data_IF_526962512396
#
_entry.id   IF_526962512396
#
_cell.length_a   1.000
_cell.length_b   1.000
_cell.length_c   1.000
_cell.angle_alpha   90.00
_cell.angle_beta   90.00
_cell.angle_gamma   90.00
#
_symmetry.space_group_name_H-M   'P 1'
#
loop_
_entity.id
_entity.type
_entity.pdbx_description
1 polymer ?
#
# COMPACT_ATOMS: atom_id res chain seq x y z
N UNK A 1 -13.65 -14.43 -11.78
CA UNK A 1 -13.85 -15.51 -11.14
C UNK A 1 -12.64 -15.36 -10.12
N UNK A 2 -12.53 -14.11 -9.28
CA UNK A 2 -11.47 -14.14 -8.35
C UNK A 2 -12.28 -13.53 -6.91
N UNK A 3 -13.79 -13.42 -6.87
CA UNK A 3 -14.55 -12.89 -5.67
C UNK A 3 -14.30 -13.51 -4.35
N UNK A 4 -14.56 -14.77 -4.28
CA UNK A 4 -14.35 -15.28 -3.02
C UNK A 4 -13.66 -15.00 -1.53
N UNK A 5 -12.68 -15.08 -2.16
CA UNK A 5 -11.64 -14.69 -1.13
C UNK A 5 -10.96 -13.34 -0.18
N UNK A 6 -11.65 -12.06 -0.98
CA UNK A 6 -11.71 -11.06 -0.26
C UNK A 6 -12.86 -10.66 0.69
N UNK A 7 -13.37 -11.34 0.16
CA UNK A 7 -15.01 -11.04 1.01
C UNK A 7 -15.22 -11.89 2.09
N UNK A 8 -14.35 -13.10 2.04
CA UNK A 8 -13.87 -14.05 3.24
C UNK A 8 -13.27 -13.37 4.09
N UNK A 9 -12.12 -12.62 3.79
CA UNK A 9 -11.13 -12.12 4.28
C UNK A 9 -11.83 -10.84 5.32
N UNK A 10 -12.51 -9.67 4.64
CA UNK A 10 -13.64 -8.98 5.11
C UNK A 10 -14.56 -9.73 6.74
N UNK A 11 -15.37 -10.76 6.08
CA UNK A 11 -16.19 -11.20 7.39
C UNK A 11 -15.54 -12.07 8.48
N UNK A 12 -14.14 -12.13 8.26
CA UNK A 12 -13.23 -12.90 9.17
C UNK A 12 -12.89 -11.45 10.04
N UNK A 13 -12.85 -10.31 9.76
CA UNK A 13 -12.26 -9.43 10.37
C UNK A 13 -13.79 -8.48 10.79
N UNK A 14 -14.71 -8.45 10.44
CA UNK A 14 -16.09 -8.36 11.16
C UNK A 14 -16.61 -9.28 12.11
N UNK A 15 -15.75 -10.44 12.16
CA UNK A 15 -16.39 -11.50 13.33
C UNK A 15 -15.96 -11.58 14.43
N UNK A 16 -14.98 -11.25 14.59
CA UNK A 16 -14.05 -10.82 16.17
C UNK A 16 -14.43 -10.02 16.58
N UNK A 17 -14.99 -9.73 18.34
CA UNK A 17 -15.31 -9.17 18.86
C UNK A 17 -14.16 -8.10 18.96
N UNK A 18 -13.77 -6.73 19.04
CA UNK A 18 -12.52 -6.33 19.63
C UNK A 18 -12.77 -6.52 20.79
N UNK A 19 -11.19 -6.58 21.82
CA UNK A 19 -11.37 -7.10 23.58
C UNK A 19 -11.39 -5.65 23.62
N UNK A 20 -11.93 -5.68 25.08
CA UNK A 20 -12.91 -4.70 25.67
C UNK A 20 -11.65 -4.19 26.09
N UNK A 21 -11.03 -2.54 26.62
CA UNK A 21 -10.40 -2.35 27.55
C UNK A 21 -10.46 -2.84 29.33
N UNK A 22 -9.73 -3.31 29.41
CA UNK A 22 -10.03 -3.09 30.81
C UNK A 22 -9.71 -2.05 31.72
N UNK A 23 -10.24 -2.08 32.78
CA UNK A 23 -10.05 -0.62 33.88
C UNK A 23 -8.52 -0.87 34.62
N UNK A 24 -7.97 0.19 33.66
CA UNK A 24 -6.03 0.70 33.87
C UNK A 24 -5.44 0.92 33.36
N UNK A 25 -5.53 1.23 31.62
CA UNK A 25 -4.17 1.24 31.26
C UNK A 25 -4.70 2.96 30.42
N UNK A 26 -5.66 3.73 31.02
CA UNK A 26 -6.00 4.84 30.49
C UNK A 26 -4.83 6.15 30.36
N UNK A 27 -3.52 5.89 30.65
CA UNK A 27 -3.14 7.16 30.64
C UNK A 27 -1.78 7.34 29.97
N UNK A 28 -1.09 6.11 29.05
CA UNK A 28 -0.05 5.93 27.86
C UNK A 28 -0.64 5.71 26.31
N UNK A 29 -1.91 5.35 26.38
CA UNK A 29 -2.55 5.19 25.33
C UNK A 29 -3.48 6.32 24.54
N UNK A 30 -3.66 7.35 25.19
CA UNK A 30 -4.84 8.60 25.26
C UNK A 30 -3.71 9.81 24.00
N UNK A 31 -2.32 9.46 23.30
CA UNK A 31 -1.63 10.06 23.02
C UNK A 31 -1.38 9.17 21.93
N UNK A 32 -1.58 7.93 21.86
CA UNK A 32 -1.01 7.52 20.27
C UNK A 32 -2.32 6.86 19.14
N UNK A 33 -3.82 6.98 19.77
CA UNK A 33 -5.01 6.81 18.82
C UNK A 33 -4.82 7.57 17.99
N UNK A 34 -4.60 9.34 18.64
CA UNK A 34 -4.79 10.39 17.84
C UNK A 34 -3.83 11.16 16.70
N UNK A 35 -2.63 10.22 16.60
CA UNK A 35 -2.17 10.50 15.71
C UNK A 35 -2.06 9.35 14.94
N UNK A 36 -2.57 8.20 15.03
CA UNK A 36 -2.55 7.27 13.68
C UNK A 36 -4.23 7.75 12.91
N UNK A 37 -5.12 8.10 14.14
CA UNK A 37 -6.23 8.85 13.42
C UNK A 37 -5.95 9.80 12.42
N UNK A 38 -5.16 11.05 12.53
CA UNK A 38 -4.46 11.97 12.02
C UNK A 38 -4.21 11.65 10.55
N UNK A 39 -3.53 10.58 10.85
CA UNK A 39 -2.43 10.17 9.37
C UNK A 39 -3.56 9.68 8.70
N UNK A 40 -4.09 8.89 8.92
CA UNK A 40 -5.46 7.89 8.67
C UNK A 40 -6.12 8.74 7.92
N UNK A 41 -6.59 9.94 8.32
CA UNK A 41 -7.63 10.63 7.84
C UNK A 41 -7.02 11.63 6.82
N UNK A 42 -5.94 11.91 6.88
CA UNK A 42 -5.27 12.87 5.88
C UNK A 42 -4.91 12.49 5.14
N UNK A 43 -4.77 10.94 4.55
CA UNK A 43 -4.20 9.98 3.44
C UNK A 43 -5.52 9.62 3.29
N UNK A 44 -6.76 9.35 3.41
CA UNK A 44 -7.85 9.04 3.20
C UNK A 44 -8.74 10.06 2.89
N UNK A 45 -8.62 11.30 3.63
CA UNK A 45 -9.59 12.50 2.57
C UNK A 45 -8.76 12.97 1.53
N UNK A 46 -7.32 12.88 1.21
CA UNK A 46 -6.54 13.17 0.15
C UNK A 46 -6.25 11.85 -0.99
N UNK A 47 -6.90 10.68 -0.84
CA UNK A 47 -6.85 10.03 -1.67
C UNK A 47 -6.50 10.07 -3.30
N UNK A 48 -7.79 10.81 -3.76
CA UNK A 48 -7.64 11.77 -4.82
C UNK A 48 -6.42 12.36 -5.22
N UNK A 49 -6.46 13.09 -4.48
CA UNK A 49 -5.28 14.22 -5.19
C UNK A 49 -3.62 13.31 -4.63
N UNK A 50 -3.64 12.39 -3.89
CA UNK A 50 -2.53 11.47 -3.69
C UNK A 50 -2.82 10.42 -5.08
N UNK A 51 -3.40 9.98 -5.53
CA UNK A 51 -3.86 9.19 -6.62
C UNK A 51 -2.74 10.11 -8.27
N UNK A 52 -4.00 11.34 -8.27
CA UNK A 52 -3.00 12.06 -9.41
C UNK A 52 -1.40 12.44 -9.12
N UNK A 53 -1.22 12.98 -7.87
CA UNK A 53 0.39 13.58 -8.06
C UNK A 53 1.24 12.31 -8.21
N UNK A 54 0.71 10.81 -7.89
CA UNK A 54 1.49 9.96 -8.20
C UNK A 54 1.29 9.59 -9.75
N UNK A 55 0.24 9.97 -9.97
CA UNK A 55 0.60 9.44 -11.48
C UNK A 55 0.87 10.45 -12.72
N UNK A 56 0.85 11.73 -11.71
CA UNK A 56 1.75 12.59 -12.79
C UNK A 56 3.10 12.66 -12.77
N UNK A 57 3.75 11.88 -11.72
CA UNK A 57 4.59 12.30 -10.93
C UNK A 57 5.73 10.80 -12.12
N UNK A 58 4.68 9.29 -12.49
CA UNK A 58 5.22 8.64 -12.86
C UNK A 58 5.63 8.43 -14.54
N UNK A 59 3.87 9.40 -14.80
CA UNK A 59 3.99 9.98 -16.53
C UNK A 59 4.82 10.84 -16.35
N UNK A 60 5.96 11.74 -15.83
CA UNK A 60 6.98 12.27 -16.06
C UNK A 60 8.15 11.60 -16.11
N UNK A 61 7.91 10.92 -15.13
CA UNK A 61 9.57 9.70 -14.87
C UNK A 61 9.55 8.47 -15.92
N UNK A 62 8.65 8.58 -16.35
CA UNK A 62 8.68 7.44 -17.16
C UNK A 62 8.19 7.27 -18.81
N UNK A 63 9.02 7.38 -19.66
CA UNK A 63 9.11 7.56 -20.53
C UNK A 63 7.62 6.34 -21.29
N UNK A 64 7.63 5.28 -20.95
CA UNK A 64 6.86 4.27 -21.54
C UNK A 64 5.35 4.22 -20.81
N UNK A 65 4.91 5.13 -19.73
CA UNK A 65 3.46 5.30 -19.65
C UNK A 65 3.13 6.23 -20.45
N UNK A 66 4.11 7.20 -20.94
CA UNK A 66 3.00 8.39 -22.28
C UNK A 66 3.39 7.80 -23.46
N UNK A 67 3.12 6.47 -23.47
CA UNK A 67 3.28 5.46 -25.06
C UNK A 67 1.66 4.57 -24.80
N UNK A 68 1.10 4.92 -22.80
CA UNK A 68 0.00 3.37 -22.18
C UNK A 68 -1.22 4.19 -23.39
N UNK A 69 -2.46 3.21 -23.84
CA UNK A 69 -3.71 3.38 -24.06
C UNK A 69 -4.42 4.21 -22.39
N UNK A 70 -5.12 4.99 -22.86
CA UNK A 70 -6.26 5.18 -22.12
C UNK A 70 -6.52 4.12 -21.14
N UNK A 71 -6.72 3.46 -21.83
CA UNK A 71 -7.29 1.86 -20.71
C UNK A 71 -6.14 1.49 -19.66
N UNK A 72 -4.91 1.22 -20.30
CA UNK A 72 -3.44 1.27 -19.42
C UNK A 72 -3.79 2.59 -18.35
N UNK A 73 -4.11 3.55 -18.94
CA UNK A 73 -3.86 4.87 -18.00
C UNK A 73 -5.11 4.87 -16.91
N UNK A 74 -6.04 4.24 -17.12
CA UNK A 74 -7.15 4.08 -16.21
C UNK A 74 -6.79 3.14 -15.54
N UNK A 75 -5.97 1.70 -16.19
CA UNK A 75 -5.85 0.78 -14.95
C UNK A 75 -4.96 1.05 -13.55
N UNK A 76 -4.31 1.71 -14.45
CA UNK A 76 -2.86 2.20 -13.32
C UNK A 76 -3.49 3.21 -12.65
N UNK A 77 -4.35 4.04 -12.71
CA UNK A 77 -5.25 4.80 -11.70
C UNK A 77 -5.93 4.29 -10.45
N UNK A 78 -6.47 3.19 -11.34
CA UNK A 78 -7.03 2.55 -10.57
C UNK A 78 -6.17 1.58 -9.09
N UNK A 79 -5.03 0.77 -9.76
CA UNK A 79 -4.27 0.31 -8.92
C UNK A 79 -3.33 1.19 -7.52
N UNK A 80 -3.20 2.79 -8.41
CA UNK A 80 -3.02 3.39 -7.40
C UNK A 80 -4.10 3.73 -6.31
N UNK A 81 -4.91 3.72 -6.63
CA UNK A 81 -6.46 3.88 -5.91
C UNK A 81 -6.22 3.16 -4.25
N UNK A 82 -5.83 1.74 -5.10
CA UNK A 82 -6.22 0.63 -4.31
C UNK A 82 -4.97 0.54 -3.76
N UNK A 83 -4.05 1.36 -3.90
CA UNK A 83 -2.12 1.23 -3.33
C UNK A 83 -3.12 2.19 -1.71
N UNK A 84 -3.00 3.29 -2.09
CA UNK A 84 -3.26 4.53 -1.09
C UNK A 84 -4.44 4.14 -0.01
N UNK A 85 -5.48 3.55 -0.89
CA UNK A 85 -6.83 2.86 0.67
C UNK A 85 -6.26 1.75 1.12
N UNK A 86 -5.21 1.32 0.59
CA UNK A 86 -4.75 -0.25 1.73
C UNK A 86 -3.78 0.75 2.55
N UNK A 87 -2.88 1.54 2.12
CA UNK A 87 -2.12 2.32 2.86
C UNK A 87 -2.78 2.75 3.99
N UNK A 88 -3.92 3.87 3.92
CA UNK A 88 -4.96 3.69 4.79
C UNK A 88 -5.43 2.92 5.49
N UNK A 89 -6.08 2.23 5.52
CA UNK A 89 -6.52 1.27 6.32
C UNK A 89 -5.17 0.25 7.30
N UNK A 90 -3.89 0.54 6.64
CA UNK A 90 -2.77 -0.08 7.49
C UNK A 90 -2.31 0.76 8.46
N UNK A 91 -2.60 2.02 8.34
CA UNK A 91 -2.46 3.08 9.49
C UNK A 91 -3.73 2.85 10.22
N UNK A 92 -4.95 2.64 10.12
CA UNK A 92 -6.18 2.89 10.55
C UNK A 92 -5.51 1.56 11.79
N UNK A 93 -5.78 0.01 11.36
CA UNK A 93 -5.19 -0.86 11.95
C UNK A 93 -4.14 -0.51 12.71
N UNK A 94 -2.41 0.06 12.05
CA UNK A 94 -1.44 0.38 12.92
C UNK A 94 -0.59 -1.60 12.65
N UNK A 95 -0.82 -1.91 11.50
CA UNK A 95 -0.39 -3.18 11.14
C UNK A 95 0.74 -2.89 9.77
N UNK A 96 1.91 -3.00 10.21
CA UNK A 96 2.62 -2.21 8.38
C UNK A 96 2.67 -3.87 8.12
N UNK A 97 2.81 -4.80 8.69
CA UNK A 97 2.94 -6.11 7.88
C UNK A 97 1.51 -6.51 6.79
N UNK A 98 0.53 -5.62 6.96
CA UNK A 98 -0.72 -5.51 6.57
C UNK A 98 -0.25 -4.91 4.82
N UNK A 99 0.05 -3.78 4.75
CA UNK A 99 0.62 -3.02 3.68
C UNK A 99 1.86 -3.65 2.91
N UNK A 100 2.71 -3.96 3.63
CA UNK A 100 3.48 -5.04 3.06
C UNK A 100 3.78 -5.85 2.58
N UNK A 101 2.33 -7.01 2.69
CA UNK A 101 1.71 -8.25 2.33
C UNK A 101 1.21 -7.64 1.47
N UNK A 102 0.04 -6.50 1.37
CA UNK A 102 -0.52 -6.16 0.40
C UNK A 102 -0.18 -5.72 -0.80
N UNK A 103 1.35 -4.61 -0.95
CA UNK A 103 2.62 -4.39 -2.11
C UNK A 103 2.89 -5.74 -2.58
N UNK A 104 3.50 -6.63 -1.83
CA UNK A 104 3.77 -8.10 -2.20
C UNK A 104 3.13 -8.90 -3.29
N UNK A 105 2.09 -9.25 -2.70
CA UNK A 105 0.97 -9.26 -3.40
C UNK A 105 0.87 -8.95 -5.13
N UNK A 106 0.50 -7.47 -4.71
CA UNK A 106 0.55 -6.80 -5.76
C UNK A 106 1.21 -7.15 -6.93
N UNK A 107 2.76 -7.17 -6.60
CA UNK A 107 3.98 -7.50 -7.35
C UNK A 107 3.49 -8.73 -7.70
N UNK A 108 3.28 -9.95 -7.25
CA UNK A 108 3.26 -11.01 -7.63
C UNK A 108 1.73 -11.48 -8.74
N UNK A 109 1.06 -10.76 -8.91
CA UNK A 109 -0.14 -10.23 -9.96
C UNK A 109 -0.03 -9.33 -10.67
N UNK A 110 0.62 -8.56 -10.67
CA UNK A 110 1.46 -7.66 -12.10
C UNK A 110 2.85 -8.86 -13.05
N UNK A 111 3.32 -9.29 -12.18
CA UNK A 111 4.10 -10.42 -12.66
C UNK A 111 3.25 -10.93 -13.49
N UNK A 112 2.65 -12.10 -12.96
CA UNK A 112 1.64 -12.61 -13.59
C UNK A 112 0.57 -12.00 -14.78
N UNK A 113 0.53 -10.98 -14.80
CA UNK A 113 0.10 -10.20 -16.08
C UNK A 113 1.07 -9.78 -16.74
N UNK A 114 2.33 -9.88 -17.03
CA UNK A 114 3.55 -9.28 -17.41
C UNK A 114 3.52 -8.14 -17.91
N UNK A 115 3.07 -7.45 -16.46
CA UNK A 115 3.40 -5.64 -16.16
C UNK A 115 4.93 -6.16 -14.80
N UNK A 116 5.44 -5.34 -15.70
CA UNK A 116 7.14 -5.08 -14.76
C UNK A 116 7.00 -4.05 -13.18
N UNK A 117 7.32 -5.01 -12.20
CA UNK A 117 7.22 -4.79 -10.96
C UNK A 117 7.85 -3.96 -10.24
N UNK A 118 8.78 -3.42 -11.51
CA UNK A 118 9.85 -2.47 -11.34
C UNK A 118 9.25 -0.98 -11.64
N UNK A 119 7.59 -0.92 -12.13
CA UNK A 119 6.70 0.50 -11.99
C UNK A 119 5.99 0.67 -10.40
N UNK A 120 6.39 -0.43 -10.00
CA UNK A 120 5.63 -0.57 -8.15
C UNK A 120 6.57 0.45 -7.35
N UNK A 121 7.86 0.24 -7.85
CA UNK A 121 9.15 0.79 -6.45
C UNK A 121 8.98 2.10 -6.82
N UNK A 122 8.76 2.94 -8.08
CA UNK A 122 8.14 4.30 -8.08
C UNK A 122 7.40 5.17 -8.03
N UNK A 123 6.17 4.09 -8.01
CA UNK A 123 4.80 4.77 -6.91
C UNK A 123 5.26 4.92 -5.68
N UNK A 124 5.99 3.75 -4.94
CA UNK A 124 5.58 3.85 -3.50
C UNK A 124 6.74 4.59 -3.10
N UNK A 125 7.70 5.46 -3.83
CA UNK A 125 8.70 6.46 -3.82
C UNK A 125 7.68 7.74 -3.61
N UNK A 126 7.36 7.67 -4.89
CA UNK A 126 6.54 9.11 -5.01
C UNK A 126 5.79 9.62 -4.05
N UNK A 127 4.77 8.52 -3.12
CA UNK A 127 4.38 8.57 -2.23
C UNK A 127 4.94 8.66 -0.94
N UNK A 128 5.84 8.29 -0.56
CA UNK A 128 6.98 8.68 0.47
C UNK A 128 7.21 10.21 0.44
N UNK A 129 7.42 10.66 -1.15
CA UNK A 129 7.71 12.13 -1.32
C UNK A 129 6.48 13.02 -0.94
N UNK A 130 5.51 12.17 -1.62
CA UNK A 130 3.32 13.44 -1.02
C UNK A 130 2.73 13.50 0.39
N UNK A 131 3.96 11.89 1.39
CA UNK A 131 3.57 11.99 2.43
C UNK A 131 4.91 12.36 3.41
N UNK A 132 5.89 12.81 3.19
CA UNK A 132 7.23 13.46 4.05
C UNK A 132 6.58 13.89 5.32
N UNK A 133 5.68 14.49 5.43
CA UNK A 133 5.31 15.63 6.77
C UNK A 133 4.68 14.09 7.72
N UNK A 134 4.48 12.96 7.06
CA UNK A 134 3.62 11.38 8.19
C UNK A 134 4.57 10.62 8.35
N UNK A 135 5.34 10.52 9.74
CA UNK A 135 5.95 9.70 10.06
C UNK A 135 5.62 8.39 9.49
N UNK A 136 4.44 7.94 10.27
CA UNK A 136 4.18 6.68 10.15
C UNK A 136 3.63 6.09 8.42
N UNK A 137 3.27 6.78 7.91
CA UNK A 137 3.09 6.53 6.57
C UNK A 137 4.10 6.92 5.78
N UNK A 138 5.26 7.39 6.18
CA UNK A 138 6.71 6.94 5.54
C UNK A 138 7.03 5.78 5.99
N UNK A 139 6.97 5.75 7.20
CA UNK A 139 8.04 4.47 7.77
C UNK A 139 7.61 3.23 7.16
N UNK A 140 5.66 2.82 6.74
CA UNK A 140 5.09 2.02 6.42
C UNK A 140 4.98 1.26 4.98
N UNK A 141 6.00 2.67 4.11
CA UNK A 141 5.60 2.87 2.97
C UNK A 141 7.39 2.40 2.15
N UNK A 142 8.40 2.89 3.48
CA UNK A 142 9.76 2.26 3.30
C UNK A 142 9.81 0.55 3.67
N UNK A 143 9.32 0.70 4.54
CA UNK A 143 8.99 -1.23 4.77
C UNK A 143 8.58 -2.01 3.79
N UNK A 144 7.60 -1.77 3.04
CA UNK A 144 6.99 -2.30 2.24
C UNK A 144 7.96 -2.31 0.94
N UNK A 145 8.37 -0.92 0.75
CA UNK A 145 9.29 -0.95 -0.44
C UNK A 145 10.67 -1.59 -0.42
N UNK A 146 11.15 -2.34 0.82
CA UNK A 146 12.54 -2.94 0.80
C UNK A 146 11.88 -4.63 1.12
N UNK A 147 10.65 -4.91 1.24
CA UNK A 147 9.64 -5.84 1.45
C UNK A 147 9.31 -6.43 -0.20
N UNK A 148 9.09 -5.50 -0.78
CA UNK A 148 8.49 -6.18 -2.41
C UNK A 148 9.58 -6.30 -3.02
N UNK A 149 11.78 -5.16 -2.61
CA UNK A 149 12.45 -5.61 -3.69
C UNK A 149 13.12 -6.48 -3.19
N UNK A 150 13.26 -7.43 -1.74
CA UNK A 150 13.78 -8.59 -1.84
C UNK A 150 13.20 -9.58 -2.01
N UNK A 151 11.60 -9.63 -2.54
CA UNK A 151 10.43 -10.60 -2.74
C UNK A 151 11.07 -10.63 -4.33
N UNK A 152 10.84 -9.49 -4.92
CA UNK A 152 11.32 -9.29 -6.58
C UNK A 152 12.67 -10.27 -6.97
N UNK A 153 13.63 -9.79 -6.16
CA UNK A 153 14.96 -10.33 -6.34
C UNK A 153 15.01 -12.06 -5.73
N UNK A 154 14.43 -12.26 -5.10
CA UNK A 154 13.93 -13.99 -4.25
C UNK A 154 13.31 -14.53 -5.66
N UNK A 155 12.41 -13.94 -6.63
CA UNK A 155 11.75 -14.42 -7.99
C UNK A 155 12.90 -14.37 -8.95
N UNK A 156 13.35 -13.44 -8.65
CA UNK A 156 14.20 -13.14 -10.27
C UNK A 156 15.47 -13.79 -9.88
N UNK A 157 16.01 -15.24 -9.20
CA UNK A 157 16.74 -16.03 -8.89
C UNK A 157 15.97 -17.49 -8.56
N UNK A 158 15.64 -17.74 -9.39
CA UNK A 158 14.74 -19.20 -9.21
C UNK A 158 16.16 -20.88 -9.60
N UNK A 159 16.43 -20.63 -8.13
CA UNK A 159 17.74 -21.91 -7.81
C UNK A 159 19.03 -21.90 -8.77
N UNK A 160 19.94 -20.76 -7.91
CA UNK A 160 21.42 -21.70 -7.75
C UNK A 160 21.74 -22.75 -6.78
N UNK A 161 21.42 -24.17 -7.35
CA UNK A 161 21.43 -25.24 -6.53
C UNK A 161 23.34 -24.87 -5.93
N UNK A 162 23.04 -25.36 -4.64
CA UNK A 162 24.63 -25.36 -3.35
C UNK A 162 25.29 -26.39 -4.18
#
# INVERSE_FOLDING_TARGET
AWEPDARAAADRLSAEPLPRPGPGGHQVLDHLPHLADQEYTMVSRNSAQLVKAVFTGLERDTSAMRQDTDLQRQHTADDLAHIVEFLATALYVGDPALFGGFLTWTADILTARGVPVQSLVPAVRLLEVELRDFPRATEMLARARAQVGRHTAAVAEPGKPA
#
